data_IF_496134114465
#
_entry.id   IF_496134114465
#
_cell.length_a   1.000
_cell.length_b   1.000
_cell.length_c   1.000
_cell.angle_alpha   90.00
_cell.angle_beta   90.00
_cell.angle_gamma   90.00
#
_symmetry.space_group_name_H-M   'P 1'
#
loop_
_entity.id
_entity.type
_entity.pdbx_description
1 polymer ?
#
# COMPACT_ATOMS: atom_id res chain seq x y z
N UNK A 1 10.09 -13.94 2.83
CA UNK A 1 10.51 -13.95 4.00
C UNK A 1 10.86 -11.96 4.32
N UNK A 2 10.10 -11.25 5.34
CA UNK A 2 10.50 -9.96 5.88
C UNK A 2 11.33 -10.03 6.83
N UNK A 3 12.69 -8.79 6.62
CA UNK A 3 13.37 -8.47 7.44
C UNK A 3 12.44 -7.46 8.25
N UNK A 4 12.49 -7.11 9.63
CA UNK A 4 12.17 -5.65 10.24
C UNK A 4 10.77 -5.25 10.23
N UNK A 5 10.11 -6.74 9.96
CA UNK A 5 8.84 -6.58 10.77
C UNK A 5 8.69 -6.78 12.38
N UNK A 6 7.93 -6.43 13.35
CA UNK A 6 7.91 -6.58 14.75
C UNK A 6 6.61 -6.67 15.18
N UNK A 7 6.73 -7.78 16.02
CA UNK A 7 5.93 -8.60 16.83
C UNK A 7 5.62 -8.25 18.61
N UNK A 8 4.42 -7.99 19.37
CA UNK A 8 4.01 -8.43 20.09
C UNK A 8 4.06 -9.22 20.82
N UNK A 9 4.94 -9.90 21.69
CA UNK A 9 4.60 -11.34 22.06
C UNK A 9 3.71 -11.44 23.59
N UNK A 10 2.76 -11.86 24.03
CA UNK A 10 2.53 -11.77 25.51
C UNK A 10 1.72 -13.28 25.80
N UNK A 11 2.32 -13.49 27.03
CA UNK A 11 1.56 -14.61 27.98
C UNK A 11 0.45 -14.78 28.20
N UNK A 12 -1.05 -14.87 27.80
CA UNK A 12 -2.21 -14.61 27.50
C UNK A 12 -3.01 -14.54 29.54
N UNK A 13 -1.88 -15.63 30.20
CA UNK A 13 -2.53 -15.48 31.53
C UNK A 13 -2.21 -14.40 32.62
N UNK A 14 -1.33 -13.52 31.98
CA UNK A 14 -1.24 -12.49 32.85
C UNK A 14 -0.66 -10.97 32.46
N UNK A 15 -1.50 -10.85 30.94
CA UNK A 15 -1.69 -9.86 30.26
C UNK A 15 -0.51 -8.88 30.31
N UNK A 16 0.33 -8.77 31.52
CA UNK A 16 1.40 -7.29 31.62
C UNK A 16 2.55 -7.59 31.84
N UNK A 17 2.85 -8.31 30.87
CA UNK A 17 4.70 -8.76 30.20
C UNK A 17 4.49 -9.32 28.84
N UNK A 18 5.24 -7.99 28.42
CA UNK A 18 5.10 -8.71 26.65
C UNK A 18 7.06 -8.66 26.01
N UNK A 19 6.58 -8.94 24.86
CA UNK A 19 8.19 -9.28 24.43
C UNK A 19 8.41 -8.35 23.40
N UNK A 20 8.83 -6.98 23.03
CA UNK A 20 8.81 -6.60 21.61
C UNK A 20 9.60 -7.65 20.94
N UNK A 21 9.68 -8.10 19.43
CA UNK A 21 10.47 -8.82 18.31
C UNK A 21 10.51 -8.23 17.43
N UNK A 22 11.61 -8.27 16.87
CA UNK A 22 11.92 -7.96 15.58
C UNK A 22 12.39 -8.88 14.44
N UNK A 23 11.97 -9.29 13.16
CA UNK A 23 12.28 -10.48 12.42
C UNK A 23 13.75 -9.78 11.98
N UNK A 24 14.48 -10.76 11.59
CA UNK A 24 15.93 -11.10 11.61
C UNK A 24 15.71 -10.78 9.61
N UNK A 25 16.97 -10.73 9.47
CA UNK A 25 17.56 -11.23 7.39
C UNK A 25 16.84 -12.00 7.13
N UNK A 26 16.45 -13.26 7.37
CA UNK A 26 15.56 -14.36 7.46
C UNK A 26 14.31 -14.57 7.26
N UNK A 27 13.89 -13.12 8.16
CA UNK A 27 12.39 -13.09 7.99
C UNK A 27 11.54 -14.03 9.60
N UNK A 28 12.35 -14.15 10.62
CA UNK A 28 12.14 -15.05 11.62
C UNK A 28 12.26 -14.48 12.86
N UNK A 29 11.92 -14.87 13.87
CA UNK A 29 12.07 -14.49 15.45
C UNK A 29 11.99 -15.92 16.03
N UNK A 30 13.28 -16.01 16.17
CA UNK A 30 13.25 -17.43 17.69
C UNK A 30 13.19 -16.61 19.09
N UNK A 31 12.66 -17.22 20.06
CA UNK A 31 12.19 -17.14 21.38
C UNK A 31 12.57 -18.09 22.06
N UNK A 32 13.91 -18.62 22.51
CA UNK A 32 13.83 -19.75 23.86
C UNK A 32 13.39 -19.18 25.82
N UNK A 33 13.49 -20.40 26.25
CA UNK A 33 13.19 -20.41 27.78
C UNK A 33 11.83 -19.68 27.90
N UNK A 34 10.79 -19.76 26.93
CA UNK A 34 9.59 -18.89 27.57
C UNK A 34 9.11 -20.52 28.31
N UNK A 35 8.18 -19.58 29.10
CA UNK A 35 7.50 -20.59 30.10
C UNK A 35 6.50 -21.70 29.29
N UNK A 36 5.73 -23.01 29.44
CA UNK A 36 4.77 -23.52 28.48
C UNK A 36 3.77 -22.46 29.11
N UNK A 37 2.32 -22.18 27.84
CA UNK A 37 0.86 -22.08 27.89
C UNK A 37 0.37 -21.13 26.48
N UNK A 38 -0.12 -20.63 26.78
CA UNK A 38 -0.62 -19.75 25.66
C UNK A 38 -0.38 -18.59 25.55
N UNK A 39 -0.12 -18.39 24.22
CA UNK A 39 0.57 -17.21 24.09
C UNK A 39 -0.24 -15.83 22.90
N UNK A 40 0.07 -15.17 22.73
CA UNK A 40 -0.94 -14.08 21.95
C UNK A 40 0.53 -13.36 21.33
N UNK A 41 0.31 -13.46 19.54
CA UNK A 41 1.17 -12.81 19.14
C UNK A 41 0.76 -11.91 17.86
N UNK A 42 0.64 -10.11 17.89
CA UNK A 42 0.25 -9.06 17.14
C UNK A 42 1.49 -8.32 16.64
N UNK A 43 1.46 -8.30 14.99
CA UNK A 43 2.26 -7.51 14.49
C UNK A 43 1.63 -5.75 15.12
N UNK A 44 2.88 -5.03 15.39
CA UNK A 44 3.00 -3.49 15.59
C UNK A 44 3.78 -2.88 15.23
N UNK A 45 4.56 -3.44 14.04
CA UNK A 45 5.12 -2.38 13.18
C UNK A 45 5.40 -3.45 11.87
N UNK A 46 5.09 -3.26 10.41
CA UNK A 46 6.03 -3.17 9.47
C UNK A 46 6.73 -2.49 8.70
N UNK A 47 7.10 -2.81 7.34
CA UNK A 47 7.83 -2.20 6.38
C UNK A 47 6.72 -1.22 5.89
N UNK A 48 6.97 0.03 5.08
CA UNK A 48 6.46 0.56 4.86
C UNK A 48 5.55 1.09 3.21
N UNK A 49 6.21 0.08 2.58
CA UNK A 49 5.41 -0.76 1.25
C UNK A 49 4.81 -2.01 1.79
N UNK A 50 4.36 -2.74 2.89
CA UNK A 50 3.25 -3.59 3.37
C UNK A 50 2.07 -2.77 4.03
N UNK A 51 1.39 -4.19 4.01
CA UNK A 51 0.30 -3.87 5.22
C UNK A 51 -0.07 -4.41 5.89
N UNK A 52 0.15 -3.40 7.25
CA UNK A 52 0.54 -4.33 8.50
C UNK A 52 -0.88 -5.33 8.84
N UNK A 53 -0.70 -6.43 9.69
CA UNK A 53 -1.84 -7.36 10.17
C UNK A 53 -1.90 -7.12 11.46
N UNK A 54 -3.39 -6.84 11.38
CA UNK A 54 -4.19 -6.46 12.46
C UNK A 54 -4.46 -7.60 13.14
N UNK A 55 -5.13 -8.91 12.84
CA UNK A 55 -4.77 -9.79 13.27
C UNK A 55 -4.11 -10.49 14.44
N UNK A 56 -4.73 -11.21 15.58
CA UNK A 56 -3.98 -11.08 16.69
C UNK A 56 -3.84 -12.91 16.54
N UNK A 57 -3.08 -13.97 16.94
CA UNK A 57 -2.68 -14.96 16.73
C UNK A 57 -2.35 -15.80 18.07
N UNK A 58 -2.70 -16.74 18.50
CA UNK A 58 -2.65 -17.52 19.37
C UNK A 58 -1.68 -18.70 19.21
N UNK A 59 -0.69 -18.87 19.83
CA UNK A 59 0.61 -19.79 20.17
C UNK A 59 0.40 -20.57 21.46
N UNK A 60 0.03 -22.13 21.43
CA UNK A 60 0.10 -22.73 22.57
C UNK A 60 1.63 -23.66 22.85
N UNK A 61 2.64 -23.32 23.79
CA UNK A 61 3.73 -23.92 24.20
C UNK A 61 3.66 -24.88 25.46
N UNK A 62 4.39 -26.10 24.46
CA UNK A 62 4.59 -27.16 25.29
C UNK A 62 5.71 -27.35 26.16
N UNK A 63 5.91 -27.95 26.59
CA UNK A 63 7.57 -28.29 27.65
C UNK A 63 8.25 -29.03 26.87
N UNK A 64 9.18 -28.72 26.36
CA UNK A 64 10.53 -29.10 25.64
C UNK A 64 10.18 -29.46 24.01
N UNK A 65 9.09 -28.56 23.77
CA UNK A 65 8.68 -28.54 22.27
C UNK A 65 8.82 -27.20 21.52
N UNK A 66 8.78 -27.17 20.10
CA UNK A 66 8.94 -26.15 19.49
C UNK A 66 7.87 -26.03 19.26
N UNK A 67 7.11 -24.54 18.88
CA UNK A 67 6.29 -24.23 18.29
C UNK A 67 6.27 -23.19 16.90
N UNK A 68 5.78 -23.05 15.82
CA UNK A 68 6.04 -22.61 15.01
C UNK A 68 4.71 -22.08 14.57
N UNK A 69 4.81 -20.37 14.32
CA UNK A 69 3.64 -19.79 13.64
C UNK A 69 4.13 -19.03 12.56
N UNK A 70 3.63 -19.04 11.29
CA UNK A 70 3.69 -18.45 10.04
C UNK A 70 2.91 -17.09 9.68
N UNK A 71 3.07 -16.13 9.25
CA UNK A 71 2.16 -15.21 9.39
C UNK A 71 2.66 -14.03 8.13
N UNK A 72 2.08 -13.88 6.98
CA UNK A 72 2.53 -13.22 6.03
C UNK A 72 1.76 -11.78 5.77
N UNK A 73 2.68 -10.59 5.36
CA UNK A 73 1.86 -9.35 5.02
C UNK A 73 1.53 -9.53 3.34
N UNK A 74 1.08 -8.68 3.47
CA UNK A 74 0.00 -7.83 1.69
C UNK A 74 0.82 -6.95 1.30
N UNK A 75 1.66 -6.74 0.38
CA UNK A 75 2.04 -5.34 -0.45
C UNK A 75 1.07 -4.71 -0.97
N UNK A 76 1.51 -3.20 -0.48
CA UNK A 76 0.84 -2.10 -0.37
C UNK A 76 0.78 -2.15 -2.35
N UNK A 77 -0.35 -1.62 -3.06
CA UNK A 77 -0.37 -1.31 -4.30
C UNK A 77 0.14 0.09 -4.84
N UNK A 78 0.92 0.17 -6.09
CA UNK A 78 0.64 1.51 -6.74
C UNK A 78 0.11 2.10 -7.97
N UNK A 79 -0.29 2.99 -7.61
CA UNK A 79 -0.85 3.35 -8.64
C UNK A 79 -0.20 4.41 -9.59
N UNK A 80 -0.21 3.87 -11.26
CA UNK A 80 0.04 4.94 -12.43
C UNK A 80 -0.79 5.31 -13.12
N UNK A 81 -0.74 6.79 -13.47
CA UNK A 81 -1.73 7.33 -14.30
C UNK A 81 -1.01 7.47 -15.50
N UNK A 82 -1.49 7.18 -16.64
CA UNK A 82 -0.95 7.93 -18.17
C UNK A 82 -1.89 8.83 -18.62
N UNK A 83 -1.25 9.48 -19.15
CA UNK A 83 -1.99 10.91 -19.97
C UNK A 83 -1.53 10.98 -21.37
N UNK A 84 -2.14 10.71 -22.45
CA UNK A 84 -1.92 10.85 -23.72
C UNK A 84 -3.16 12.08 -24.60
N UNK A 85 -2.40 12.58 -26.01
CA UNK A 85 -3.27 13.13 -26.55
C UNK A 85 -4.05 12.06 -27.10
N UNK A 86 -5.57 12.46 -27.25
CA UNK A 86 -6.47 11.69 -27.95
C UNK A 86 -6.43 11.31 -28.95
N UNK A 87 -5.98 12.15 -29.71
CA UNK A 87 -5.86 11.83 -31.69
C UNK A 87 -4.78 11.69 -32.17
N UNK A 88 -3.63 11.57 -31.43
CA UNK A 88 -2.19 10.83 -32.34
C UNK A 88 -1.59 9.88 -30.68
N UNK A 89 -2.15 9.65 -29.42
CA UNK A 89 -1.32 8.61 -29.05
C UNK A 89 -0.15 8.95 -28.09
N UNK A 90 0.10 10.24 -28.36
CA UNK A 90 1.63 10.74 -27.76
C UNK A 90 1.41 11.13 -26.23
N UNK A 91 2.50 10.51 -25.45
CA UNK A 91 2.84 10.96 -24.26
C UNK A 91 1.94 12.81 -23.63
N UNK A 92 1.08 13.32 -22.91
CA UNK A 92 1.01 14.74 -22.89
C UNK A 92 1.85 14.90 -21.42
N UNK A 93 3.10 15.43 -20.97
CA UNK A 93 3.75 16.08 -19.92
C UNK A 93 2.96 16.80 -19.22
N UNK A 94 3.44 17.35 -17.75
CA UNK A 94 2.61 18.63 -17.02
C UNK A 94 1.67 18.26 -16.94
N UNK A 95 0.58 17.55 -16.94
CA UNK A 95 -1.05 17.19 -16.35
C UNK A 95 -0.89 17.12 -15.13
N UNK A 96 -1.80 18.01 -14.12
CA UNK A 96 -1.63 17.58 -12.74
C UNK A 96 -3.12 17.25 -12.36
N UNK A 97 -3.02 16.11 -12.02
CA UNK A 97 -4.24 15.13 -11.34
C UNK A 97 -4.29 15.31 -9.71
N UNK A 98 -5.75 15.05 -9.23
CA UNK A 98 -5.70 15.13 -8.02
C UNK A 98 -6.16 13.19 -7.78
N UNK A 99 -5.55 12.27 -6.66
CA UNK A 99 -6.20 11.16 -6.27
C UNK A 99 -6.65 11.20 -5.16
N UNK A 100 -7.74 11.30 -4.94
CA UNK A 100 -8.48 11.56 -3.65
C UNK A 100 -8.86 9.94 -3.12
N UNK A 101 -8.34 9.51 -1.75
CA UNK A 101 -9.35 8.03 -1.05
C UNK A 101 -10.73 8.35 -0.95
N UNK A 102 -11.76 7.56 -1.28
CA UNK A 102 -12.78 7.53 -1.19
C UNK A 102 -13.31 7.56 0.47
N UNK A 103 -12.22 7.21 1.11
CA UNK A 103 -13.02 7.25 2.84
C UNK A 103 -12.24 8.86 3.40
N UNK A 104 -11.83 9.55 2.60
CA UNK A 104 -10.93 10.59 3.08
C UNK A 104 -9.65 11.00 2.88
N UNK A 105 -8.77 9.67 4.05
CA UNK A 105 -7.91 9.30 4.24
C UNK A 105 -6.33 9.56 3.60
N UNK A 106 -6.67 10.32 2.29
CA UNK A 106 -5.82 11.27 1.53
C UNK A 106 -5.97 11.56 0.59
N UNK A 107 -5.36 13.06 0.08
CA UNK A 107 -5.85 13.16 -0.82
C UNK A 107 -3.88 14.17 -1.89
N UNK A 108 -3.77 13.27 -2.59
CA UNK A 108 -2.65 13.12 -3.83
C UNK A 108 -2.41 14.50 -4.59
N UNK A 109 -1.61 15.36 -5.03
CA UNK A 109 -1.46 15.77 -6.21
C UNK A 109 -0.46 15.07 -6.65
N UNK A 110 -0.57 14.61 -8.48
CA UNK A 110 0.29 14.25 -8.90
C UNK A 110 0.92 14.94 -10.31
N UNK A 111 2.14 15.21 -10.73
CA UNK A 111 1.96 15.19 -12.27
C UNK A 111 2.76 14.69 -13.34
N UNK A 112 2.35 14.59 -14.22
CA UNK A 112 3.08 13.62 -15.63
C UNK A 112 4.04 14.35 -16.02
N UNK A 113 5.33 13.13 -16.17
CA UNK A 113 6.12 13.50 -16.78
C UNK A 113 6.40 13.50 -18.50
N UNK A 114 7.72 13.37 -19.18
CA UNK A 114 8.13 13.68 -20.14
C UNK A 114 7.27 12.40 -21.08
N UNK A 115 7.19 11.45 -20.74
CA UNK A 115 6.83 10.03 -20.89
C UNK A 115 5.14 9.99 -20.64
N UNK A 116 4.73 11.07 -19.82
CA UNK A 116 3.20 10.80 -20.04
C UNK A 116 2.44 9.96 -18.37
N UNK A 117 3.41 9.59 -17.75
CA UNK A 117 3.48 9.35 -16.58
C UNK A 117 3.26 10.04 -15.28
N UNK A 118 2.51 9.45 -14.47
CA UNK A 118 2.35 10.07 -13.06
C UNK A 118 2.27 8.59 -12.17
N UNK A 119 3.50 8.74 -10.75
CA UNK A 119 3.20 7.36 -9.98
C UNK A 119 2.86 7.61 -8.69
N UNK A 120 1.59 7.00 -7.78
CA UNK A 120 2.00 6.97 -6.51
C UNK A 120 2.55 5.50 -5.98
N UNK A 121 3.21 5.49 -5.11
CA UNK A 121 3.71 4.13 -4.42
C UNK A 121 3.37 4.05 -2.85
N UNK A 122 2.92 3.00 -2.69
CA UNK A 122 2.68 2.30 -1.44
C UNK A 122 1.68 2.99 -0.98
N UNK A 123 0.25 2.94 -1.93
CA UNK A 123 -1.19 3.01 -1.46
C UNK A 123 -1.57 1.81 -0.20
N UNK A 124 -2.84 2.65 0.62
CA UNK A 124 -3.31 1.68 1.49
C UNK A 124 -4.08 1.20 -0.01
N UNK A 125 -5.24 -0.34 0.14
CA UNK A 125 -6.25 -0.87 -0.80
C UNK A 125 -7.07 -0.05 -0.37
N UNK A 126 -8.32 0.30 -1.49
CA UNK A 126 -9.22 1.38 -1.11
C UNK A 126 -9.61 1.54 -3.14
N UNK A 127 -10.57 2.69 -2.48
CA UNK A 127 -11.19 3.47 -3.74
C UNK A 127 -10.95 4.45 -4.03
N UNK A 128 -10.05 4.84 -4.73
CA UNK A 128 -9.80 5.99 -5.24
C UNK A 128 -10.53 6.77 -6.75
N UNK A 129 -10.69 7.96 -6.11
CA UNK A 129 -11.12 9.24 -7.31
C UNK A 129 -10.21 9.52 -8.18
N UNK A 130 -9.78 9.64 -9.36
CA UNK A 130 -8.83 10.56 -10.06
C UNK A 130 -9.17 11.42 -11.18
N UNK A 131 -8.64 12.74 -10.88
CA UNK A 131 -9.45 13.93 -11.47
C UNK A 131 -8.06 14.75 -12.44
N UNK A 132 -8.61 15.47 -13.35
CA UNK A 132 -7.88 16.13 -13.57
C UNK A 132 -7.81 17.63 -13.08
N UNK A 133 -6.99 18.21 -12.39
CA UNK A 133 -6.62 19.61 -11.99
C UNK A 133 -6.59 20.45 -12.98
N UNK A 134 -5.51 20.55 -13.53
CA UNK A 134 -4.59 21.07 -14.67
C UNK A 134 -4.21 20.55 -16.13
N UNK A 135 -4.43 21.06 -17.17
CA UNK A 135 -3.66 20.28 -18.49
C UNK A 135 -3.04 21.48 -19.05
N UNK A 136 -1.84 21.18 -19.76
CA UNK A 136 -0.86 22.31 -20.53
C UNK A 136 -1.79 22.26 -21.77
N UNK A 137 -1.35 23.73 -22.25
CA UNK A 137 -1.93 24.03 -23.72
C UNK A 137 -1.05 22.97 -24.56
N UNK A 138 -1.82 22.76 -25.64
CA UNK A 138 -3.32 23.10 -26.48
C UNK A 138 -4.19 22.33 -25.85
N UNK A 139 -3.88 21.04 -24.67
CA UNK A 139 -5.58 20.15 -24.36
C UNK A 139 -6.30 20.94 -23.62
N UNK A 140 -7.45 20.25 -24.18
CA UNK A 140 -8.56 20.37 -23.29
C UNK A 140 -9.01 19.80 -22.05
N UNK A 141 -9.47 20.69 -20.88
CA UNK A 141 -9.17 19.53 -20.08
C UNK A 141 -10.38 18.83 -19.90
N UNK A 142 -10.72 17.16 -19.60
CA UNK A 142 -12.05 16.55 -19.13
C UNK A 142 -12.13 16.32 -17.79
N UNK A 143 -13.25 17.20 -17.59
CA UNK A 143 -13.96 17.22 -16.16
C UNK A 143 -13.89 15.81 -15.44
N UNK A 144 -13.98 14.72 -16.21
CA UNK A 144 -15.12 13.77 -15.57
C UNK A 144 -14.01 12.96 -14.80
N UNK A 145 -13.86 12.80 -13.77
CA UNK A 145 -12.86 11.58 -12.82
C UNK A 145 -13.46 10.69 -13.14
N UNK A 146 -12.48 9.66 -12.82
CA UNK A 146 -12.42 7.66 -13.10
C UNK A 146 -12.19 7.46 -11.67
N UNK A 147 -12.68 6.86 -11.25
CA UNK A 147 -12.82 5.96 -9.86
C UNK A 147 -11.74 4.08 -10.19
N UNK A 148 -11.21 3.98 -9.21
CA UNK A 148 -10.08 2.98 -9.50
C UNK A 148 -10.27 2.33 -8.08
N UNK A 149 -10.49 1.36 -7.82
CA UNK A 149 -10.03 0.42 -6.80
C UNK A 149 -9.07 -0.52 -6.90
N UNK A 150 -7.97 0.09 -5.33
CA UNK A 150 -6.63 -0.70 -5.39
C UNK A 150 -6.71 -2.30 -4.70
N UNK A 151 -6.24 -2.88 -5.04
CA UNK A 151 -6.30 -4.25 -4.28
C UNK A 151 -4.43 -4.46 -3.29
N UNK A 152 -5.07 -5.37 -2.10
CA UNK A 152 -3.13 -5.32 -1.85
C UNK A 152 -2.59 -6.49 -3.01
N UNK A 153 -1.53 -6.39 -3.14
CA UNK A 153 -0.04 -7.09 -3.78
C UNK A 153 -0.88 -7.10 -5.41
N UNK A 154 -1.25 -5.88 -5.79
CA UNK A 154 -1.94 -5.37 -7.19
C UNK A 154 -1.64 -3.80 -7.78
N UNK A 155 -0.52 -3.92 -8.29
CA UNK A 155 -0.43 -2.55 -8.73
C UNK A 155 -1.61 -2.34 -9.92
N UNK A 156 -2.06 -0.73 -10.55
CA UNK A 156 -3.04 -0.81 -11.04
C UNK A 156 -2.36 0.79 -12.05
N UNK A 157 -3.32 0.75 -13.05
CA UNK A 157 -2.76 1.71 -14.36
C UNK A 157 -4.16 1.96 -14.59
N UNK A 158 -4.32 3.50 -14.88
CA UNK A 158 -5.44 4.07 -15.68
C UNK A 158 -4.71 5.10 -16.38
N UNK A 159 -6.08 5.09 -17.51
CA UNK A 159 -5.73 6.19 -18.74
C UNK A 159 -6.16 7.19 -19.00
N UNK A 160 -5.98 8.38 -18.97
CA UNK A 160 -6.40 9.79 -19.64
C UNK A 160 -6.06 10.71 -20.75
N UNK A 161 -7.39 10.85 -21.76
CA UNK A 161 -6.89 11.07 -23.02
C UNK A 161 -7.68 12.50 -23.05
N UNK A 162 -6.92 13.76 -23.88
CA UNK A 162 -7.64 14.83 -23.90
C UNK A 162 -7.23 15.47 -25.61
N UNK A 163 -8.44 15.97 -26.46
CA UNK A 163 -8.15 16.45 -27.61
C UNK A 163 -7.39 17.76 -26.99
N UNK A 164 -7.07 17.99 -28.41
CA UNK A 164 -6.29 19.47 -28.54
C UNK A 164 -7.48 20.32 -29.05
N UNK A 165 -7.52 21.89 -28.84
CA UNK A 165 -7.93 22.92 -28.44
C UNK A 165 -8.54 23.00 -30.46
N UNK A 166 -9.17 23.28 -31.38
CA UNK A 166 -9.48 23.39 -32.36
C UNK A 166 -8.76 24.70 -32.33
N UNK A 167 -7.66 24.70 -33.83
CA UNK A 167 -7.28 25.71 -34.55
C UNK A 167 -8.04 26.05 -35.76
N UNK A 168 -7.79 27.61 -36.42
CA UNK A 168 -8.33 28.29 -37.23
C UNK A 168 -7.12 28.50 -38.30
#
# INVERSE_FOLDING_TARGET
RLAGVTFRIAKMEDGTHYLDRTTNAQGEILISDLESGVYSVKETATLDDHIIDLREYHVELFPGKTSTIIIENQKRPNLTVYKRDADTGEPVANTIFLVKAADGHSVNEIKTGTDGKAVLENLLPGVYEISEKSVPAPWLMDAKPQLVTLYPNRDRTVHFENHKAPTI
#
